data_IF_662928754229
#
_entry.id   IF_662928754229
#
_cell.length_a   1.000
_cell.length_b   1.000
_cell.length_c   1.000
_cell.angle_alpha   90.00
_cell.angle_beta   90.00
_cell.angle_gamma   90.00
#
_symmetry.space_group_name_H-M   'P 1'
#
loop_
_entity.id
_entity.type
_entity.pdbx_description
1 polymer ?
#
# COMPACT_ATOMS: atom_id res chain seq x y z
N UNK A 1 2.69 15.09 7.43
CA UNK A 1 1.35 14.23 7.33
C UNK A 1 0.70 13.80 6.09
N UNK A 2 1.08 15.17 5.37
CA UNK A 2 0.14 14.62 3.52
C UNK A 2 0.44 13.70 2.91
N UNK A 3 2.08 13.75 2.40
CA UNK A 3 2.42 11.98 2.00
C UNK A 3 1.97 11.38 2.10
N UNK A 4 1.95 10.90 3.78
CA UNK A 4 1.36 9.30 4.24
C UNK A 4 -0.08 9.36 3.68
N UNK A 5 -0.97 9.90 3.69
CA UNK A 5 -2.17 10.08 3.40
C UNK A 5 -2.13 9.92 1.76
N UNK A 6 -1.55 10.27 0.89
CA UNK A 6 -1.32 10.63 -0.86
C UNK A 6 -1.01 8.97 -0.97
N UNK A 7 0.09 8.25 0.04
CA UNK A 7 0.76 7.50 -0.35
C UNK A 7 -0.34 6.23 -0.05
N UNK A 8 -1.26 6.52 1.01
CA UNK A 8 -2.43 5.15 1.29
C UNK A 8 -3.56 5.08 0.43
N UNK A 9 -3.83 6.45 -0.41
CA UNK A 9 -5.00 6.95 -1.04
C UNK A 9 -4.37 6.31 -2.33
N UNK A 10 -3.23 6.52 -3.07
CA UNK A 10 -2.80 5.50 -3.94
C UNK A 10 -2.86 4.18 -4.18
N UNK A 11 -2.83 3.24 -3.06
CA UNK A 11 -2.70 2.22 -2.90
C UNK A 11 -3.91 1.92 -3.04
N UNK A 12 -5.21 2.28 -2.00
CA UNK A 12 -6.62 1.81 -1.85
C UNK A 12 -7.25 2.44 -3.04
N UNK A 13 -6.52 3.29 -4.24
CA UNK A 13 -7.68 3.40 -5.30
C UNK A 13 -6.60 2.80 -6.49
N UNK A 14 -5.74 1.97 -5.93
CA UNK A 14 -4.81 1.39 -7.10
C UNK A 14 -5.57 0.33 -8.07
N UNK A 15 -5.35 -0.34 -9.11
CA UNK A 15 -6.04 -0.99 -10.35
C UNK A 15 -5.99 -2.39 -9.90
N UNK A 16 -5.19 -2.63 -8.78
CA UNK A 16 -5.01 -4.32 -8.51
C UNK A 16 -6.09 -3.63 -6.83
N UNK A 17 -6.38 -2.97 -5.95
CA UNK A 17 -7.05 -3.02 -4.74
C UNK A 17 -8.34 -3.12 -5.24
N UNK A 18 -9.20 -2.33 -6.22
CA UNK A 18 -10.01 -2.24 -7.81
C UNK A 18 -10.85 -3.30 -8.15
N UNK A 19 -9.60 -4.24 -8.66
CA UNK A 19 -10.02 -5.28 -9.08
C UNK A 19 -10.35 -6.52 -8.32
N UNK A 20 -9.56 -6.21 -7.04
CA UNK A 20 -9.89 -7.30 -5.92
C UNK A 20 -11.13 -6.85 -5.12
N UNK A 21 -11.58 -5.57 -4.48
CA UNK A 21 -13.13 -5.30 -4.11
C UNK A 21 -14.06 -5.58 -5.24
N UNK A 22 -13.85 -5.53 -6.70
CA UNK A 22 -14.45 -5.80 -7.22
C UNK A 22 -14.92 -6.99 -7.51
N UNK A 23 -14.07 -8.21 -7.25
CA UNK A 23 -14.77 -10.22 -7.21
C UNK A 23 -14.52 -10.30 -5.71
N UNK A 24 -14.88 -9.16 -4.41
CA UNK A 24 -15.35 -9.15 -3.10
C UNK A 24 -16.70 -9.10 -3.12
N UNK A 25 -17.23 -7.88 -4.33
CA UNK A 25 -18.48 -7.51 -4.43
C UNK A 25 -19.39 -8.49 -5.75
N UNK A 26 -18.84 -9.53 -5.88
CA UNK A 26 -19.02 -10.16 -7.30
C UNK A 26 -19.64 -10.15 -8.35
N UNK A 27 -18.46 -8.68 -8.41
CA UNK A 27 -19.08 -7.68 -9.82
C UNK A 27 -18.76 -8.33 -11.09
N UNK A 28 -17.72 -9.53 -10.90
CA UNK A 28 -17.28 -10.30 -12.34
C UNK A 28 -18.62 -10.74 -12.73
N UNK A 29 -19.39 -11.58 -11.92
CA UNK A 29 -20.24 -12.66 -12.07
C UNK A 29 -21.27 -11.68 -12.73
N UNK A 30 -21.76 -10.45 -11.86
CA UNK A 30 -22.52 -9.50 -12.44
C UNK A 30 -22.66 -9.28 -14.23
N UNK A 31 -21.19 -9.21 -13.97
CA UNK A 31 -20.76 -8.69 -15.69
C UNK A 31 -21.22 -10.43 -16.62
N UNK A 32 -20.94 -11.32 -16.28
CA UNK A 32 -20.93 -12.59 -17.27
C UNK A 32 -22.92 -12.44 -17.22
N UNK A 33 -23.61 -12.35 -16.33
CA UNK A 33 -24.79 -12.69 -16.16
C UNK A 33 -25.57 -11.62 -17.29
N UNK A 34 -24.88 -10.03 -17.47
CA UNK A 34 -25.35 -9.50 -18.75
C UNK A 34 -24.86 -9.71 -20.02
N UNK A 35 -24.14 -11.02 -20.31
CA UNK A 35 -23.71 -10.91 -21.54
C UNK A 35 -25.08 -11.29 -22.62
N UNK A 36 -24.60 -10.43 -23.69
CA UNK A 36 -25.42 -10.56 -24.66
C UNK A 36 -25.60 -12.05 -25.11
N UNK A 37 -26.14 -12.52 -25.86
CA UNK A 37 -26.26 -13.84 -26.64
C UNK A 37 -25.17 -14.05 -27.59
N UNK A 38 -24.64 -15.13 -27.73
CA UNK A 38 -23.54 -15.14 -28.18
C UNK A 38 -22.28 -15.09 -27.91
N UNK A 39 -22.48 -14.39 -26.44
CA UNK A 39 -20.69 -14.26 -26.31
C UNK A 39 -20.75 -14.04 -24.75
N UNK A 40 -21.63 -15.32 -24.29
CA UNK A 40 -21.19 -15.53 -22.83
C UNK A 40 -19.83 -16.35 -22.37
N UNK A 41 -19.57 -16.93 -23.47
CA UNK A 41 -17.78 -17.40 -23.17
C UNK A 41 -16.19 -16.18 -22.77
N UNK A 42 -16.75 -15.01 -23.71
CA UNK A 42 -16.14 -13.82 -23.85
C UNK A 42 -16.75 -13.02 -22.36
N UNK A 43 -17.81 -13.13 -21.98
CA UNK A 43 -18.29 -12.24 -20.79
C UNK A 43 -17.49 -12.83 -19.56
N UNK A 44 -17.31 -14.26 -19.58
CA UNK A 44 -16.27 -14.94 -18.47
C UNK A 44 -15.46 -14.91 -18.68
N UNK A 45 -14.62 -14.64 -19.64
CA UNK A 45 -13.20 -14.42 -19.46
C UNK A 45 -12.45 -13.19 -18.96
N UNK A 46 -13.92 -12.20 -19.61
CA UNK A 46 -13.56 -10.58 -19.16
C UNK A 46 -13.67 -10.53 -17.74
N UNK A 47 -14.76 -11.20 -16.93
CA UNK A 47 -14.99 -11.49 -15.62
C UNK A 47 -14.06 -11.68 -14.95
N UNK A 48 -13.08 -12.36 -15.06
CA UNK A 48 -11.75 -12.90 -14.44
C UNK A 48 -10.73 -11.44 -15.05
N UNK A 49 -11.07 -11.20 -15.54
CA UNK A 49 -9.76 -9.72 -15.90
C UNK A 49 -9.64 -9.09 -15.33
N UNK A 50 -8.38 -8.55 -14.16
CA UNK A 50 -8.10 -7.66 -13.27
C UNK A 50 -8.44 -6.24 -14.00
N UNK A 51 -8.24 -6.02 -15.13
CA UNK A 51 -8.26 -4.75 -15.76
C UNK A 51 -10.00 -4.63 -15.75
N UNK A 52 -10.39 -5.05 -16.51
CA UNK A 52 -11.67 -4.96 -16.54
C UNK A 52 -12.65 -4.89 -15.35
N UNK A 53 -12.19 -5.64 -14.24
CA UNK A 53 -12.68 -5.56 -13.04
C UNK A 53 -12.83 -4.19 -12.17
N UNK A 54 -11.41 -3.75 -12.35
CA UNK A 54 -11.17 -2.63 -12.10
C UNK A 54 -11.99 -1.28 -12.39
N UNK A 55 -11.95 -1.67 -13.95
CA UNK A 55 -12.65 -0.24 -14.93
C UNK A 55 -14.62 -1.04 -14.34
N UNK A 56 -14.89 -1.83 -13.87
CA UNK A 56 -16.31 -1.91 -13.63
C UNK A 56 -16.56 -1.95 -12.55
N UNK A 57 -15.78 -1.30 -11.07
CA UNK A 57 -15.87 -1.03 -10.02
C UNK A 57 -15.80 0.52 -10.03
N UNK A 58 -15.26 0.90 -11.15
CA UNK A 58 -14.50 2.56 -10.85
C UNK A 58 -16.27 3.05 -11.66
N UNK A 59 -16.45 2.23 -12.95
CA UNK A 59 -18.13 2.93 -13.20
C UNK A 59 -18.93 2.46 -12.31
N UNK A 60 -19.25 1.42 -11.64
CA UNK A 60 -20.04 1.09 -10.74
C UNK A 60 -20.27 2.67 -9.70
N UNK A 61 -19.08 3.03 -8.87
CA UNK A 61 -19.01 3.89 -8.18
C UNK A 61 -19.23 5.81 -8.84
N UNK A 62 -18.83 5.76 -10.63
CA UNK A 62 -19.28 6.81 -10.81
C UNK A 62 -20.59 6.49 -11.44
N UNK A 63 -21.40 6.00 -11.44
CA UNK A 63 -22.76 5.48 -11.98
C UNK A 63 -23.77 6.17 -10.40
N UNK A 64 -23.19 5.41 -9.48
CA UNK A 64 -23.42 5.62 -7.77
C UNK A 64 -23.58 7.25 -7.62
N UNK A 65 -22.54 7.38 -8.06
CA UNK A 65 -22.50 8.82 -7.34
C UNK A 65 -23.16 10.10 -7.82
N UNK A 66 -23.52 9.87 -9.39
CA UNK A 66 -24.21 10.66 -10.15
C UNK A 66 -25.64 10.69 -9.67
N UNK A 67 -26.22 9.54 -9.09
CA UNK A 67 -27.17 8.89 -8.98
C UNK A 67 -27.90 9.95 -7.43
N UNK A 68 -27.04 9.27 -6.69
CA UNK A 68 -26.84 9.43 -5.68
C UNK A 68 -26.41 10.62 -4.38
N UNK A 69 -25.23 11.14 -5.45
CA UNK A 69 -24.26 11.83 -4.72
C UNK A 69 -23.09 11.57 -3.86
N UNK A 70 -22.08 12.41 -3.35
CA UNK A 70 -21.42 11.35 -2.39
C UNK A 70 -21.77 11.01 -1.19
N UNK A 71 -22.32 12.43 -0.29
CA UNK A 71 -22.69 11.79 1.12
C UNK A 71 -24.08 10.78 1.20
N UNK A 72 -24.14 10.40 0.17
CA UNK A 72 -25.15 8.71 -0.14
C UNK A 72 -24.61 7.54 0.00
N UNK A 73 -23.18 7.77 -0.42
CA UNK A 73 -22.64 6.59 -0.94
C UNK A 73 -20.90 6.39 0.17
N UNK A 74 -20.78 7.73 0.84
CA UNK A 74 -19.49 7.61 1.24
C UNK A 74 -18.94 6.51 2.31
N UNK A 75 -20.26 6.22 2.86
CA UNK A 75 -20.60 5.50 4.03
C UNK A 75 -20.24 3.70 3.27
N UNK A 76 -20.68 3.15 2.31
CA UNK A 76 -20.69 2.30 1.61
C UNK A 76 -19.31 1.68 0.91
N UNK A 77 -18.93 3.41 0.24
CA UNK A 77 -17.50 2.77 -0.21
C UNK A 77 -16.65 2.57 1.01
N UNK A 78 -16.95 3.39 2.11
CA UNK A 78 -15.56 2.63 3.13
C UNK A 78 -15.56 1.45 3.66
N UNK A 79 -17.16 0.91 3.64
CA UNK A 79 -17.03 0.10 4.29
C UNK A 79 -16.51 -1.63 2.99
N UNK A 80 -16.89 -0.85 2.45
CA UNK A 80 -16.59 -1.55 0.84
C UNK A 80 -14.59 -2.13 0.81
N UNK A 81 -13.86 -0.71 0.96
CA UNK A 81 -12.61 -0.85 0.87
C UNK A 81 -12.24 -0.91 2.23
N UNK A 82 -12.69 -1.01 3.18
CA UNK A 82 -11.95 -1.36 5.01
C UNK A 82 -11.08 -1.96 4.77
N UNK A 83 -10.59 -3.03 4.43
CA UNK A 83 -9.76 -4.21 4.80
C UNK A 83 -8.71 -3.90 3.66
N UNK A 84 -8.74 -2.85 2.72
CA UNK A 84 -7.48 -2.83 1.98
C UNK A 84 -7.25 -1.17 2.72
N UNK A 85 -8.07 -0.68 3.29
CA UNK A 85 -7.71 0.81 3.78
C UNK A 85 -6.40 0.91 5.67
N UNK A 86 -7.42 -0.72 5.91
CA UNK A 86 -6.45 -0.49 7.34
C UNK A 86 -5.13 -1.86 6.66
N UNK A 87 -5.22 -2.13 5.86
CA UNK A 87 -3.97 -2.79 5.06
C UNK A 87 -3.15 -1.91 4.72
N UNK A 88 -3.45 -1.11 4.37
CA UNK A 88 -2.53 0.00 3.72
C UNK A 88 -2.10 1.07 4.85
N UNK A 89 -2.83 1.38 5.82
CA UNK A 89 -2.47 1.82 6.96
C UNK A 89 -1.60 1.20 7.87
N UNK A 90 -1.71 -0.36 7.95
CA UNK A 90 -0.54 -0.98 9.16
C UNK A 90 0.61 -1.51 8.28
N UNK A 91 0.61 -2.03 6.93
CA UNK A 91 1.62 -2.51 6.11
C UNK A 91 2.37 -1.37 5.55
N UNK A 92 1.95 -0.07 5.18
CA UNK A 92 2.73 0.90 4.56
C UNK A 92 3.29 1.95 5.37
N UNK A 93 3.43 1.36 6.48
CA UNK A 93 4.48 2.26 7.34
C UNK A 93 6.31 2.50 6.62
N UNK A 94 5.92 3.40 5.57
CA UNK A 94 7.72 3.72 4.74
C UNK A 94 8.01 4.34 5.76
N UNK A 95 9.22 3.84 7.00
CA UNK A 95 10.07 4.70 7.87
C UNK A 95 10.84 5.49 7.70
N UNK A 96 11.89 4.62 6.18
CA UNK A 96 12.63 5.65 5.70
C UNK A 96 12.12 7.22 5.58
N UNK A 97 11.23 6.89 4.05
CA UNK A 97 10.89 8.24 3.63
C UNK A 97 10.20 9.13 4.93
N UNK A 98 9.27 8.56 6.36
CA UNK A 98 8.81 9.07 7.38
C UNK A 98 10.76 9.95 8.17
N UNK A 99 11.23 8.75 8.39
CA UNK A 99 12.78 9.26 8.71
C UNK A 99 13.23 10.71 7.88
N UNK A 100 13.44 10.45 6.12
CA UNK A 100 14.11 11.37 5.86
C UNK A 100 13.27 12.90 5.99
N UNK A 101 12.04 12.93 5.95
CA UNK A 101 11.25 14.01 6.30
C UNK A 101 11.20 14.62 7.68
N UNK A 102 11.15 13.50 8.43
CA UNK A 102 11.45 14.30 10.05
C UNK A 102 13.24 15.11 9.90
N UNK A 103 14.02 14.45 9.41
CA UNK A 103 15.15 14.82 9.79
C UNK A 103 15.60 16.37 8.54
N UNK A 104 14.86 15.96 7.28
CA UNK A 104 15.04 17.26 6.24
C UNK A 104 14.19 17.95 6.98
N UNK A 105 13.38 18.16 8.21
CA UNK A 105 12.79 19.78 8.63
C UNK A 105 13.84 20.14 9.23
N UNK A 106 15.19 19.77 10.16
CA UNK A 106 16.43 19.90 10.82
C UNK A 106 17.98 20.37 10.01
N UNK A 107 17.14 20.25 8.70
CA UNK A 107 18.24 19.96 7.69
C UNK A 107 19.09 18.63 7.76
N UNK A 108 19.02 17.67 8.46
CA UNK A 108 19.87 16.56 8.52
C UNK A 108 19.81 15.53 7.68
N UNK A 109 20.00 14.42 6.94
CA UNK A 109 19.89 13.29 6.50
C UNK A 109 20.47 12.31 7.27
N UNK A 110 19.55 11.07 6.29
CA UNK A 110 20.04 9.74 7.26
C UNK A 110 21.04 9.19 6.21
N UNK A 111 22.05 8.05 6.46
CA UNK A 111 22.76 7.31 5.60
C UNK A 111 22.55 5.66 6.19
N UNK A 112 21.91 4.38 5.09
CA UNK A 112 22.15 3.21 5.70
C UNK A 112 23.17 2.49 5.13
N UNK A 113 24.00 1.94 6.21
CA UNK A 113 24.70 1.17 5.99
C UNK A 113 24.73 -0.05 6.23
N UNK A 114 25.28 -0.96 5.48
CA UNK A 114 25.07 -2.68 5.48
C UNK A 114 26.15 -2.73 6.79
N UNK A 115 25.64 -3.52 7.46
CA UNK A 115 26.56 -4.30 8.76
C UNK A 115 27.03 -5.25 8.45
N UNK A 116 26.33 -6.60 8.37
CA UNK A 116 26.46 -8.15 8.08
C UNK A 116 25.37 -8.35 6.89
N UNK A 117 26.09 -9.41 6.45
CA UNK A 117 25.57 -9.98 5.74
C UNK A 117 24.96 -11.79 6.42
N UNK A 118 24.33 -12.27 6.52
CA UNK A 118 23.97 -13.53 7.40
C UNK A 118 23.51 -14.62 6.50
N UNK A 119 24.04 -15.76 6.19
CA UNK A 119 23.21 -17.26 5.77
C UNK A 119 23.51 -17.09 4.21
N UNK A 120 22.81 -18.93 4.12
CA UNK A 120 23.25 -19.56 2.70
C UNK A 120 22.57 -17.99 1.52
N UNK A 121 22.61 -18.24 0.43
CA UNK A 121 21.89 -17.34 -0.81
C UNK A 121 20.35 -17.24 -0.95
N UNK A 122 20.07 -18.21 -0.43
CA UNK A 122 18.26 -18.46 -0.33
C UNK A 122 18.01 -18.16 0.95
N UNK A 123 18.96 -17.73 1.97
CA UNK A 123 18.16 -17.88 3.63
C UNK A 123 19.06 -16.23 4.16
N UNK A 124 19.39 -15.16 3.07
CA UNK A 124 20.07 -14.31 3.36
C UNK A 124 19.50 -13.75 4.21
N UNK A 125 20.15 -13.11 5.93
CA UNK A 125 19.68 -11.99 6.69
C UNK A 125 20.65 -10.76 6.61
N UNK A 126 20.26 -9.95 6.47
CA UNK A 126 21.00 -8.08 5.91
C UNK A 126 20.14 -7.38 7.48
N UNK A 127 21.76 -7.26 7.92
CA UNK A 127 21.63 -6.21 9.25
C UNK A 127 21.94 -4.96 8.26
N UNK A 128 21.01 -3.62 8.80
CA UNK A 128 21.06 -2.19 8.33
C UNK A 128 21.67 -1.22 9.69
N UNK A 129 22.45 -0.42 9.81
CA UNK A 129 22.56 0.50 10.16
C UNK A 129 21.83 2.01 9.77
N UNK A 130 20.75 2.55 10.76
CA UNK A 130 20.65 4.16 10.06
C UNK A 130 21.72 4.78 10.60
N UNK A 131 22.25 5.65 10.13
CA UNK A 131 23.60 6.64 10.23
C UNK A 131 22.61 7.76 10.36
N UNK A 132 23.02 9.06 11.20
CA UNK A 132 22.39 10.76 11.13
C UNK A 132 23.64 11.45 12.03
N UNK A 133 24.12 11.96 11.09
CA UNK A 133 25.31 12.74 11.42
C UNK A 133 26.69 12.10 11.94
N UNK A 134 26.90 10.41 11.27
CA UNK A 134 28.03 9.95 11.50
C UNK A 134 27.46 9.37 13.25
N UNK A 135 26.38 9.23 13.43
CA UNK A 135 26.11 8.05 14.54
C UNK A 135 25.01 7.38 14.28
N UNK A 136 25.29 6.63 14.78
CA UNK A 136 24.21 5.09 14.36
C UNK A 136 23.15 5.52 15.36
N UNK A 137 21.84 5.86 14.83
CA UNK A 137 20.45 5.71 15.77
C UNK A 137 19.39 4.53 15.64
N UNK A 138 19.61 4.05 14.64
CA UNK A 138 18.64 2.92 14.49
C UNK A 138 18.85 1.35 13.69
N UNK A 139 19.22 0.59 13.85
CA UNK A 139 19.40 -1.04 13.63
C UNK A 139 18.70 -1.45 13.24
N UNK A 140 18.50 -2.59 12.22
CA UNK A 140 17.79 -3.76 11.92
C UNK A 140 17.34 -4.69 10.98
N UNK A 141 17.00 -5.67 10.86
CA UNK A 141 17.50 -7.21 10.16
C UNK A 141 16.50 -7.66 9.49
N UNK A 142 16.55 -8.01 8.03
CA UNK A 142 15.63 -8.57 7.15
C UNK A 142 15.87 -9.27 5.70
N UNK A 143 15.28 -10.03 5.39
CA UNK A 143 15.62 -11.37 4.69
C UNK A 143 16.29 -10.10 3.01
N UNK A 144 15.49 -8.98 3.36
CA UNK A 144 16.17 -8.37 2.14
C UNK A 144 16.80 -6.87 2.38
N UNK A 145 17.65 -6.47 1.94
CA UNK A 145 18.67 -5.21 2.20
C UNK A 145 17.76 -4.44 2.78
N UNK A 146 16.62 -3.85 1.66
CA UNK A 146 15.33 -3.28 1.95
C UNK A 146 14.47 -3.23 3.04
N UNK A 147 14.02 -4.64 3.37
CA UNK A 147 13.78 -4.65 4.54
C UNK A 147 14.49 -4.28 5.86
N UNK A 148 15.56 -4.65 6.01
CA UNK A 148 16.76 -4.36 7.19
C UNK A 148 16.84 -2.88 7.30
N UNK A 149 16.88 -2.18 6.12
CA UNK A 149 17.31 -0.72 6.23
C UNK A 149 15.74 -0.07 6.46
N UNK A 150 14.39 -0.49 6.53
CA UNK A 150 13.15 0.15 6.98
C UNK A 150 13.35 -0.10 8.45
N UNK A 151 13.70 -1.33 8.66
CA UNK A 151 13.48 -1.45 10.38
C UNK A 151 14.60 -0.94 11.32
N UNK A 152 15.57 -0.39 10.54
CA UNK A 152 16.41 0.46 10.98
C UNK A 152 15.85 2.19 11.12
N UNK A 153 15.66 2.09 9.92
CA UNK A 153 14.59 3.83 10.26
C UNK A 153 13.50 3.47 10.93
N UNK A 154 12.83 2.26 11.61
CA UNK A 154 11.92 2.30 12.42
C UNK A 154 12.14 2.88 14.01
N UNK A 155 13.39 2.25 14.35
CA UNK A 155 13.76 1.86 15.68
C UNK A 155 14.51 3.63 15.85
N UNK A 156 15.21 4.11 14.67
CA UNK A 156 15.61 5.50 14.41
C UNK A 156 14.62 6.82 15.04
N UNK A 157 13.64 6.36 14.10
CA UNK A 157 11.66 7.02 14.37
C UNK A 157 11.77 7.27 16.26
N UNK A 158 11.91 5.86 16.69
CA UNK A 158 11.50 5.37 17.74
C UNK A 158 12.49 6.30 18.85
N UNK A 159 13.43 6.41 18.70
CA UNK A 159 14.69 7.05 19.45
C UNK A 159 14.38 8.58 19.55
N UNK A 160 13.92 9.30 18.49
CA UNK A 160 13.96 10.58 17.85
C UNK A 160 12.38 11.02 18.60
N UNK A 161 11.99 10.23 18.81
CA UNK A 161 10.22 10.88 18.99
C UNK A 161 10.31 10.81 20.84
N UNK A 162 11.20 9.72 21.26
CA UNK A 162 11.25 9.29 22.78
C UNK A 162 12.65 10.55 23.31
N UNK A 163 13.21 11.43 22.37
CA UNK A 163 14.02 12.35 22.83
C UNK A 163 13.39 13.80 22.27
N UNK A 164 12.10 13.75 22.05
CA UNK A 164 11.92 15.10 21.82
C UNK A 164 10.81 16.13 22.70
#
# INVERSE_FOLDING_TARGET
>A
MEGRLAKVRSHVVSRATCALVARELDLGRRLAERAPAGLEDEFERLAQNRNVLAAVIEAALGALFLQHGFAAIEEAIVAAFSEQIEHALTTRVDHKTDLQELLARSGRHVTYVEVSVEGPPHERNFTCAAVINGEELGRGEGQTKKAAEQEAAREALAKLDAAA
#
